data_IF_638474306055
#
_entry.id   IF_638474306055
#
_cell.length_a   1.000
_cell.length_b   1.000
_cell.length_c   1.000
_cell.angle_alpha   90.00
_cell.angle_beta   90.00
_cell.angle_gamma   90.00
#
_symmetry.space_group_name_H-M   'P 1'
#
loop_
_entity.id
_entity.type
_entity.pdbx_description
1 polymer ?
#
# COMPACT_ATOMS: atom_id res chain seq x y z
N UNK A 1 -13.39 6.18 1.15
CA UNK A 1 -12.65 5.49 0.29
C UNK A 1 -12.88 4.11 -0.20
N UNK A 2 -13.05 3.25 1.31
CA UNK A 2 -13.40 1.78 0.94
C UNK A 2 -14.48 1.71 -0.17
N UNK A 3 -15.39 2.64 -0.98
CA UNK A 3 -16.27 2.33 -1.74
C UNK A 3 -15.39 2.22 -3.12
N UNK A 4 -14.31 3.28 -3.52
CA UNK A 4 -13.44 3.63 -4.32
C UNK A 4 -12.69 2.29 -4.35
N UNK A 5 -12.14 2.06 -3.21
CA UNK A 5 -11.40 0.95 -3.68
C UNK A 5 -12.06 -0.26 -4.31
N UNK A 6 -13.46 -0.67 -3.13
CA UNK A 6 -14.23 -1.75 -3.60
C UNK A 6 -14.35 -1.77 -5.21
N UNK A 7 -15.22 -0.62 -5.61
CA UNK A 7 -15.23 -0.44 -7.14
C UNK A 7 -14.54 -0.70 -7.57
N UNK A 8 -13.36 -0.70 -7.76
CA UNK A 8 -11.78 -0.82 -8.61
C UNK A 8 -11.47 -2.20 -8.57
N UNK A 9 -11.34 -3.11 -7.24
CA UNK A 9 -11.67 -4.10 -7.08
C UNK A 9 -12.20 -5.06 -8.16
N UNK A 10 -13.63 -4.77 -7.80
CA UNK A 10 -14.88 -5.33 -8.67
C UNK A 10 -14.76 -5.28 -10.13
N UNK A 11 -14.18 -4.26 -11.00
CA UNK A 11 -13.86 -4.13 -12.23
C UNK A 11 -13.19 -5.03 -12.74
N UNK A 12 -11.70 -5.57 -12.10
CA UNK A 12 -10.73 -5.91 -12.29
C UNK A 12 -10.83 -7.13 -11.97
N UNK A 13 -11.57 -7.87 -11.10
CA UNK A 13 -12.20 -9.17 -11.09
C UNK A 13 -13.15 -9.54 -11.94
N UNK A 14 -14.42 -8.48 -12.26
CA UNK A 14 -15.20 -9.08 -12.98
C UNK A 14 -14.40 -9.35 -14.20
N UNK A 15 -13.62 -8.54 -14.91
CA UNK A 15 -12.79 -9.22 -15.94
C UNK A 15 -12.27 -10.20 -16.17
N UNK A 16 -11.87 -10.78 -15.28
CA UNK A 16 -11.37 -11.91 -14.74
C UNK A 16 -12.02 -12.89 -14.04
N UNK A 17 -13.14 -13.21 -14.45
CA UNK A 17 -14.51 -13.91 -13.41
C UNK A 17 -14.30 -14.43 -12.43
N UNK A 18 -13.80 -13.66 -11.61
CA UNK A 18 -13.20 -13.83 -9.94
C UNK A 18 -14.58 -13.48 -8.99
N UNK A 19 -14.75 -14.04 -8.47
CA UNK A 19 -16.24 -13.86 -7.23
C UNK A 19 -15.37 -12.61 -6.07
N UNK A 20 -16.14 -12.01 -5.58
CA UNK A 20 -15.69 -11.28 -4.33
C UNK A 20 -17.01 -11.30 -3.45
N UNK A 21 -16.57 -11.54 -2.56
CA UNK A 21 -17.28 -11.43 -1.34
C UNK A 21 -16.75 -10.18 -0.44
N UNK A 22 -17.09 -9.59 0.06
CA UNK A 22 -17.37 -8.71 1.23
C UNK A 22 -18.02 -9.04 3.49
N UNK A 23 -16.81 -8.47 3.60
CA UNK A 23 -17.01 -8.88 5.13
C UNK A 23 -16.69 -8.03 6.21
N UNK A 24 -17.16 -7.87 7.25
CA UNK A 24 -16.92 -6.42 7.87
C UNK A 24 -15.84 -7.03 8.59
N UNK A 25 -15.84 -8.38 9.06
CA UNK A 25 -14.91 -9.08 10.14
C UNK A 25 -14.19 -10.28 8.90
N UNK A 26 -13.07 -10.30 9.61
CA UNK A 26 -12.48 -11.44 8.87
C UNK A 26 -12.92 -12.39 9.25
N UNK A 27 -13.57 -14.01 8.61
CA UNK A 27 -14.28 -14.95 9.02
C UNK A 27 -12.97 -16.09 9.48
N UNK A 28 -13.61 -17.02 10.60
CA UNK A 28 -12.75 -17.42 11.00
C UNK A 28 -11.80 -18.60 9.77
N UNK A 29 -12.78 -19.25 9.61
CA UNK A 29 -12.34 -20.03 7.89
C UNK A 29 -12.55 -19.25 6.31
N UNK A 30 -11.35 -19.00 6.38
CA UNK A 30 -10.98 -18.41 4.86
C UNK A 30 -10.19 -19.12 3.80
N UNK A 31 -9.96 -20.73 3.90
CA UNK A 31 -9.48 -21.79 3.23
C UNK A 31 -10.26 -21.58 1.85
N UNK A 32 -10.90 -21.32 1.64
CA UNK A 32 -12.09 -21.18 0.25
C UNK A 32 -11.77 -20.56 -0.23
N UNK A 33 -11.06 -19.27 -0.20
CA UNK A 33 -10.58 -17.67 -0.85
C UNK A 33 -9.50 -17.80 -1.24
N UNK A 34 -9.09 -17.72 -2.81
CA UNK A 34 -7.76 -17.41 -3.24
C UNK A 34 -6.92 -16.30 -2.38
N UNK A 35 -7.89 -15.41 -1.89
CA UNK A 35 -6.76 -14.60 -0.90
C UNK A 35 -7.56 -13.51 -0.03
N UNK A 36 -7.54 -13.11 0.54
CA UNK A 36 -7.89 -11.92 1.65
C UNK A 36 -7.02 -10.56 1.64
N UNK A 37 -8.21 -9.49 1.05
CA UNK A 37 -7.80 -8.24 0.77
C UNK A 37 -8.41 -7.23 2.01
N UNK A 38 -7.42 -6.64 2.90
CA UNK A 38 -7.34 -5.79 3.93
C UNK A 38 -6.68 -4.62 3.71
N UNK A 39 -7.75 -3.70 4.33
CA UNK A 39 -6.98 -2.23 4.68
C UNK A 39 -6.38 -1.88 5.49
N UNK A 40 -5.32 -1.11 5.96
CA UNK A 40 -4.26 -1.02 7.07
C UNK A 40 -3.79 0.62 7.04
N UNK A 41 -4.14 2.00 8.24
CA UNK A 41 -5.58 1.67 9.00
C UNK A 41 -6.69 1.14 8.19
N UNK A 42 -7.74 0.92 8.67
CA UNK A 42 -8.93 0.71 7.84
C UNK A 42 -9.36 1.80 7.23
N UNK A 43 -10.53 1.85 6.83
CA UNK A 43 -12.18 3.07 6.12
C UNK A 43 -11.95 4.22 7.49
N UNK A 44 -12.36 3.55 8.83
CA UNK A 44 -12.35 4.67 9.88
C UNK A 44 -11.35 5.13 10.32
N UNK A 45 -10.02 4.59 9.85
CA UNK A 45 -9.26 4.97 10.44
C UNK A 45 -8.41 4.54 11.53
N UNK A 46 -8.95 3.12 12.04
CA UNK A 46 -8.94 2.31 13.00
C UNK A 46 -7.59 1.39 12.78
N UNK A 47 -6.69 1.05 13.76
CA UNK A 47 -4.99 0.38 13.74
C UNK A 47 -5.61 -0.68 13.91
N UNK A 48 -5.74 -2.02 13.44
CA UNK A 48 -6.13 -3.13 13.74
C UNK A 48 -4.84 -4.52 14.03
N UNK A 49 -5.07 -5.34 14.81
CA UNK A 49 -3.51 -6.29 14.93
C UNK A 49 -4.03 -7.09 13.15
N UNK A 50 -2.91 -7.26 12.66
CA UNK A 50 -3.09 -7.66 11.25
C UNK A 50 -2.41 -9.06 11.66
N UNK A 51 -3.27 -10.37 11.28
CA UNK A 51 -3.05 -11.51 11.67
C UNK A 51 -2.70 -12.44 10.51
N UNK A 52 -2.25 -13.45 10.52
CA UNK A 52 -1.68 -14.13 9.37
C UNK A 52 -2.85 -14.96 9.18
N UNK A 53 -3.59 -15.29 7.86
CA UNK A 53 -4.77 -16.22 7.42
C UNK A 53 -4.36 -16.96 7.27
N UNK A 54 -5.32 -18.38 6.96
CA UNK A 54 -5.15 -19.31 6.01
C UNK A 54 -5.04 -19.57 4.41
N UNK A 55 -5.16 -18.41 4.00
CA UNK A 55 -4.76 -18.10 2.48
C UNK A 55 -3.85 -17.18 1.87
N UNK A 56 -3.90 -16.41 1.14
CA UNK A 56 -2.84 -15.01 0.66
C UNK A 56 -3.45 -14.01 1.25
N UNK A 57 -2.72 -13.01 2.26
CA UNK A 57 -3.02 -12.12 2.78
C UNK A 57 -2.35 -11.17 1.91
N UNK A 58 -3.39 -9.81 1.47
CA UNK A 58 -2.73 -8.75 1.01
C UNK A 58 -3.27 -8.21 1.34
N UNK A 59 -2.34 -6.65 1.95
CA UNK A 59 -2.45 -5.32 2.87
C UNK A 59 -2.82 -4.80 2.02
N UNK A 60 -3.65 -3.52 1.97
CA UNK A 60 -3.67 -2.35 1.11
C UNK A 60 -3.38 -1.33 2.37
N UNK A 61 -1.77 -0.89 2.48
CA UNK A 61 -1.42 -0.26 3.79
C UNK A 61 -1.16 1.30 3.33
N UNK A 62 -1.15 2.38 4.34
CA UNK A 62 -1.05 3.39 4.13
C UNK A 62 0.52 3.86 4.48
N UNK A 63 1.17 4.02 3.43
CA UNK A 63 2.55 4.17 3.37
C UNK A 63 3.17 4.93 4.62
N UNK A 64 2.32 6.35 4.90
CA UNK A 64 2.61 7.34 5.76
C UNK A 64 2.34 6.87 7.11
N UNK A 65 1.70 5.83 7.50
CA UNK A 65 1.10 5.65 8.53
C UNK A 65 2.04 4.20 8.82
N UNK A 66 2.86 3.62 7.91
CA UNK A 66 3.96 2.49 8.53
C UNK A 66 5.38 3.81 9.33
N UNK A 67 5.11 4.73 8.89
CA UNK A 67 6.66 5.44 9.59
C UNK A 67 6.63 5.65 10.78
N UNK A 68 5.69 5.02 11.81
CA UNK A 68 5.05 4.79 13.16
C UNK A 68 4.73 3.42 13.44
N UNK A 69 3.39 3.26 12.96
CA UNK A 69 2.57 2.03 12.94
C UNK A 69 3.55 0.88 12.54
N UNK A 70 3.64 -0.01 13.50
CA UNK A 70 3.97 -1.18 12.72
C UNK A 70 3.54 -2.48 11.49
N UNK A 71 4.84 -2.65 10.97
CA UNK A 71 4.42 -3.12 8.96
C UNK A 71 3.60 -4.62 9.46
N UNK A 72 2.66 -4.61 8.31
CA UNK A 72 1.86 -6.00 8.45
C UNK A 72 2.73 -7.00 7.86
N UNK A 73 4.02 -7.64 9.28
CA UNK A 73 4.81 -8.33 8.63
C UNK A 73 3.51 -9.62 8.19
N UNK A 74 2.58 -9.86 8.90
CA UNK A 74 2.18 -11.31 8.19
C UNK A 74 1.34 -11.62 6.87
N UNK A 75 1.55 -10.22 6.32
CA UNK A 75 0.86 -10.05 5.21
C UNK A 75 1.78 -10.75 3.64
N UNK A 76 1.11 -11.14 2.62
CA UNK A 76 2.28 -11.83 1.70
C UNK A 76 2.42 -11.00 0.50
N UNK A 77 1.10 -9.74 0.44
CA UNK A 77 1.75 -8.97 0.41
C UNK A 77 1.29 -7.41 0.04
N UNK A 78 2.03 -6.09 0.14
CA UNK A 78 1.61 -5.25 0.63
C UNK A 78 1.98 -3.81 -0.58
N UNK A 79 0.28 -3.74 -0.61
CA UNK A 79 0.18 -2.08 -1.72
C UNK A 79 -0.44 -1.42 -1.35
N UNK A 80 -0.23 -0.06 -1.78
CA UNK A 80 -0.59 0.98 -1.62
C UNK A 80 -0.31 2.41 -2.46
N UNK A 81 -0.55 3.82 -2.28
CA UNK A 81 0.00 4.99 -3.04
C UNK A 81 0.95 5.49 -2.38
N UNK A 82 1.60 5.48 -3.02
CA UNK A 82 3.36 6.46 -2.82
C UNK A 82 2.76 8.23 -2.85
N UNK A 83 2.05 8.55 -3.33
CA UNK A 83 1.58 10.17 -3.28
C UNK A 83 1.78 10.37 -1.80
N UNK A 84 1.38 10.03 -0.41
CA UNK A 84 2.73 11.06 0.62
C UNK A 84 3.56 11.24 0.86
N UNK A 85 4.53 10.37 0.03
CA UNK A 85 5.81 10.76 -0.30
C UNK A 85 6.69 11.70 -0.85
N UNK A 86 5.59 12.46 -0.82
CA UNK A 86 6.46 14.36 -1.47
C UNK A 86 5.78 14.46 -2.70
N UNK A 87 4.47 13.95 -3.04
CA UNK A 87 3.93 14.26 -4.38
C UNK A 87 2.72 15.13 -4.16
N UNK A 88 2.60 16.12 -4.69
CA UNK A 88 1.67 17.25 -4.64
C UNK A 88 0.24 16.40 -5.15
N UNK A 89 -0.88 16.32 -4.69
CA UNK A 89 -2.34 16.60 -5.29
C UNK A 89 -2.61 17.44 -6.80
N UNK A 90 -2.09 18.28 -7.09
CA UNK A 90 -2.26 18.88 -8.00
C UNK A 90 -3.24 18.76 -9.08
N UNK A 91 -4.49 18.45 -8.26
CA UNK A 91 -6.08 18.52 -8.90
C UNK A 91 -6.54 16.93 -9.62
N UNK A 92 -5.49 16.06 -9.01
CA UNK A 92 -6.30 14.75 -9.02
C UNK A 92 -4.99 13.92 -9.91
N UNK A 93 -3.55 14.43 -9.58
CA UNK A 93 -2.71 13.36 -10.36
C UNK A 93 -1.57 14.20 -10.50
N UNK A 94 0.10 13.70 -10.58
CA UNK A 94 0.09 12.14 -10.67
C UNK A 94 0.14 11.42 -9.63
N UNK A 95 -0.34 10.38 -9.59
CA UNK A 95 -0.34 9.15 -8.86
C UNK A 95 1.03 7.99 -8.93
N UNK A 96 1.03 7.21 -8.20
CA UNK A 96 1.86 6.00 -8.30
C UNK A 96 1.84 5.08 -7.24
N UNK A 97 1.56 3.88 -7.39
CA UNK A 97 1.36 2.40 -6.42
C UNK A 97 2.81 2.06 -5.94
N UNK A 98 3.12 1.19 -4.67
CA UNK A 98 3.92 0.75 -4.43
C UNK A 98 3.31 -0.99 -4.40
N UNK A 99 4.45 -1.88 -3.98
CA UNK A 99 3.90 -3.37 -4.15
C UNK A 99 4.89 -4.04 -3.58
N UNK A 100 4.94 -4.82 -2.37
CA UNK A 100 5.91 -5.68 -1.84
C UNK A 100 5.12 -6.98 -1.78
N UNK A 101 6.20 -7.88 -1.68
CA UNK A 101 5.53 -9.36 -1.38
C UNK A 101 6.26 -10.15 -1.22
N UNK A 102 6.01 -11.51 -0.68
CA UNK A 102 6.90 -12.39 -0.38
C UNK A 102 7.91 -13.04 -1.22
N UNK A 103 8.89 -13.63 -1.13
CA UNK A 103 9.72 -13.85 -2.74
C UNK A 103 9.11 -14.84 -2.92
N UNK A 104 8.44 -15.85 -2.69
CA UNK A 104 7.53 -16.77 -3.46
C UNK A 104 6.31 -16.44 -4.67
N UNK A 105 5.99 -14.96 -4.52
CA UNK A 105 5.40 -14.49 -5.25
C UNK A 105 6.60 -13.47 -6.18
N UNK A 106 7.57 -13.58 -6.04
CA UNK A 106 8.17 -12.56 -7.39
C UNK A 106 8.18 -12.26 -8.26
N UNK A 107 8.20 -13.86 -9.01
CA UNK A 107 7.75 -14.25 -9.97
C UNK A 107 6.60 -13.94 -10.76
N UNK A 108 5.36 -13.73 -10.22
CA UNK A 108 4.43 -12.92 -10.47
C UNK A 108 3.98 -11.42 -10.28
N UNK A 109 4.84 -10.86 -9.57
CA UNK A 109 5.08 -9.43 -9.64
C UNK A 109 4.52 -8.63 -11.07
N UNK A 110 4.18 -7.82 -11.02
CA UNK A 110 3.87 -6.96 -12.16
C UNK A 110 5.07 -6.17 -12.31
N UNK A 111 5.17 -5.38 -13.45
CA UNK A 111 5.87 -4.03 -13.49
C UNK A 111 7.44 -4.84 -13.83
N UNK A 112 8.56 -3.58 -13.41
CA UNK A 112 9.88 -4.15 -14.20
C UNK A 112 10.51 -4.83 -12.18
N UNK A 113 11.86 -5.37 -12.36
CA UNK A 113 12.57 -5.58 -11.36
C UNK A 113 13.60 -4.90 -11.71
N UNK A 114 14.20 -4.27 -10.71
CA UNK A 114 15.72 -3.96 -11.00
C UNK A 114 16.76 -4.96 -9.83
N UNK A 115 17.91 -5.62 -10.02
CA UNK A 115 18.72 -6.26 -9.45
C UNK A 115 19.85 -5.45 -9.64
N UNK A 116 20.70 -5.40 -7.93
CA UNK A 116 21.98 -5.11 -7.93
C UNK A 116 23.04 -5.70 -8.03
N UNK A 117 23.70 -5.56 -9.02
CA UNK A 117 25.20 -6.48 -9.37
C UNK A 117 26.15 -6.18 -9.68
N UNK A 118 27.67 -6.31 -10.44
CA UNK A 118 28.73 -5.41 -10.17
C UNK A 118 28.90 -5.93 -11.85
N UNK A 119 29.75 -4.90 -12.31
CA UNK A 119 29.73 -4.28 -13.63
C UNK A 119 31.15 -5.05 -13.93
N UNK A 120 31.59 -5.25 -15.02
CA UNK A 120 32.96 -5.64 -15.63
C UNK A 120 33.99 -5.01 -14.94
N UNK A 121 34.46 -4.35 -14.01
CA UNK A 121 35.16 -3.84 -13.33
C UNK A 121 35.13 -3.98 -12.07
N UNK A 122 34.13 -4.59 -11.43
CA UNK A 122 33.78 -4.99 -10.21
C UNK A 122 33.02 -4.01 -9.04
N UNK A 123 32.69 -3.09 -10.37
CA UNK A 123 32.02 -1.70 -9.42
C UNK A 123 30.43 -2.27 -9.53
N UNK A 124 29.81 -1.53 -8.44
CA UNK A 124 27.97 -2.04 -8.14
C UNK A 124 27.41 -1.22 -9.41
N UNK A 125 26.88 -2.26 -9.62
CA UNK A 125 25.53 -1.85 -11.07
C UNK A 125 24.24 -2.12 -10.45
N UNK A 126 23.92 -1.76 -11.49
CA UNK A 126 22.40 -2.39 -11.32
C UNK A 126 21.72 -2.57 -12.51
N UNK A 127 20.93 -3.47 -13.18
CA UNK A 127 20.22 -4.33 -14.14
C UNK A 127 18.90 -4.67 -14.28
N UNK A 128 17.79 -4.40 -15.33
CA UNK A 128 16.74 -5.50 -15.22
C UNK A 128 17.02 -7.03 -15.46
N UNK A 129 15.76 -7.64 -14.03
CA UNK A 129 15.82 -8.81 -13.94
C UNK A 129 14.90 -9.67 -14.36
N UNK A 130 14.71 -10.64 -14.29
CA UNK A 130 13.41 -11.30 -14.42
C UNK A 130 12.53 -11.00 -15.86
N UNK A 131 12.94 -10.64 -16.69
CA UNK A 131 12.56 -9.86 -17.98
C UNK A 131 11.46 -10.98 -18.26
N UNK A 132 11.48 -12.04 -18.94
CA UNK A 132 10.72 -12.71 -19.21
C UNK A 132 9.50 -12.95 -19.34
N UNK A 133 8.97 -12.24 -18.23
CA UNK A 133 7.59 -12.09 -17.56
C UNK A 133 6.79 -10.99 -18.36
N UNK A 134 7.79 -9.95 -18.94
CA UNK A 134 7.19 -8.42 -19.43
C UNK A 134 6.37 -8.45 -20.96
N UNK A 135 6.09 -7.44 -21.00
CA UNK A 135 4.56 -7.27 -22.53
C UNK A 135 5.68 -7.99 -23.50
N UNK A 136 6.85 -7.22 -23.61
CA UNK A 136 7.84 -7.42 -25.17
C UNK A 136 8.47 -8.54 -24.94
N UNK A 137 8.29 -9.56 -24.17
CA UNK A 137 8.58 -10.86 -24.52
C UNK A 137 7.75 -12.02 -24.46
N UNK A 138 6.84 -11.17 -23.95
CA UNK A 138 5.45 -12.30 -23.15
C UNK A 138 4.01 -12.25 -23.78
N UNK A 139 3.88 -11.00 -24.70
CA UNK A 139 2.61 -10.48 -25.17
C UNK A 139 1.42 -10.22 -24.48
N UNK A 140 0.50 -11.10 -24.90
CA UNK A 140 -0.83 -11.26 -24.23
C UNK A 140 -0.27 -12.60 -23.24
N UNK A 141 0.46 -13.03 -23.10
CA UNK A 141 0.81 -14.24 -21.60
C UNK A 141 1.69 -13.30 -20.85
N UNK A 142 1.78 -12.01 -20.58
CA UNK A 142 2.38 -11.46 -19.93
C UNK A 142 1.59 -11.47 -18.71
N UNK A 143 2.71 -11.29 -17.55
CA UNK A 143 1.71 -11.02 -15.57
C UNK A 143 1.03 -9.94 -15.98
N UNK A 144 1.39 -8.71 -16.65
CA UNK A 144 0.43 -7.47 -16.19
C UNK A 144 0.85 -6.91 -17.81
N UNK A 145 -0.30 -6.61 -18.85
CA UNK A 145 -0.18 -5.67 -19.58
C UNK A 145 -0.45 -4.42 -19.44
N UNK A 146 -0.21 -3.95 -18.43
CA UNK A 146 -0.08 -2.30 -18.08
C UNK A 146 1.62 -1.60 -18.43
N UNK A 147 1.40 -1.00 -19.54
CA UNK A 147 2.84 -0.29 -19.54
C UNK A 147 3.14 0.95 -18.28
N UNK A 148 3.85 0.17 -17.40
CA UNK A 148 3.87 1.08 -16.15
C UNK A 148 4.93 2.52 -16.70
N UNK A 149 4.36 3.39 -16.44
CA UNK A 149 5.61 4.80 -16.48
C UNK A 149 5.18 5.67 -15.80
N UNK A 150 5.53 5.63 -14.17
CA UNK A 150 5.99 6.83 -13.37
C UNK A 150 6.87 6.61 -12.78
N UNK A 151 8.13 6.44 -13.74
CA UNK A 151 9.15 6.77 -13.16
C UNK A 151 9.87 8.14 -12.77
N UNK A 152 8.80 8.91 -12.72
CA UNK A 152 9.55 10.58 -12.66
C UNK A 152 8.89 10.67 -11.24
N UNK A 153 7.94 9.95 -10.61
CA UNK A 153 7.02 9.91 -9.51
C UNK A 153 7.91 9.19 -8.68
N UNK A 154 8.11 7.74 -9.18
CA UNK A 154 9.07 7.01 -8.27
C UNK A 154 10.44 7.50 -8.36
N UNK A 155 10.97 8.53 -8.56
CA UNK A 155 12.59 9.40 -8.54
C UNK A 155 11.74 10.55 -7.45
N UNK A 156 10.54 10.99 -7.60
CA UNK A 156 10.38 11.95 -6.73
C UNK A 156 10.07 11.57 -5.50
N UNK A 157 9.91 10.83 -5.32
CA UNK A 157 9.54 9.61 -3.73
C UNK A 157 11.04 9.34 -3.42
N UNK A 158 11.37 9.05 -4.41
CA UNK A 158 12.97 8.21 -3.88
C UNK A 158 14.10 9.31 -3.20
N UNK A 159 13.44 10.78 -3.69
CA UNK A 159 14.36 12.13 -3.49
C UNK A 159 13.57 12.35 -2.34
N UNK A 160 12.25 12.22 -1.73
CA UNK A 160 11.98 12.88 -0.92
C UNK A 160 12.34 11.87 0.68
N UNK A 161 12.38 10.04 0.59
CA UNK A 161 13.23 9.72 1.39
C UNK A 161 13.97 9.76 1.66
N UNK A 162 15.48 10.17 0.74
CA UNK A 162 16.48 10.39 0.30
C UNK A 162 16.91 11.75 1.66
N UNK A 163 16.12 12.58 1.22
CA UNK A 163 16.16 13.63 1.99
C UNK A 163 15.69 13.57 3.70
N UNK A 164 14.90 13.00 3.78
CA UNK A 164 13.92 12.84 5.06
C UNK A 164 14.99 12.05 5.89
N UNK A 165 15.45 10.74 5.28
CA UNK A 165 15.86 9.73 5.94
C UNK A 165 15.37 8.84 6.76
N UNK A 166 15.54 8.09 7.68
CA UNK A 166 14.30 7.46 8.29
C UNK A 166 14.01 8.12 9.05
N UNK A 167 14.83 9.03 10.22
CA UNK A 167 14.17 10.05 11.24
C UNK A 167 13.59 11.10 10.75
N UNK A 168 13.34 11.47 9.77
CA UNK A 168 12.57 12.87 9.19
C UNK A 168 11.58 12.37 8.65
N UNK A 169 11.42 10.86 7.85
CA UNK A 169 10.29 10.15 7.74
C UNK A 169 9.39 9.98 8.94
N UNK A 170 9.81 9.20 10.08
CA UNK A 170 9.30 9.31 11.10
C UNK A 170 8.79 9.97 11.78
N UNK A 171 9.59 11.07 11.71
CA UNK A 171 8.88 12.41 12.70
C UNK A 171 7.85 13.54 11.61
N UNK A 172 7.75 12.98 10.42
CA UNK A 172 6.69 13.28 9.94
C UNK A 172 5.11 12.33 10.08
N UNK A 173 5.43 11.32 10.25
CA UNK A 173 4.10 10.44 11.23
C UNK A 173 3.83 10.58 12.44
N UNK A 174 4.68 10.97 13.27
CA UNK A 174 5.19 11.49 14.69
C UNK A 174 4.06 12.87 14.61
N UNK A 175 4.62 13.48 13.81
CA UNK A 175 3.77 15.49 13.61
C UNK A 175 2.19 15.34 13.00
N UNK A 176 2.36 14.20 11.89
CA UNK A 176 0.64 14.03 11.72
C UNK A 176 -0.12 13.62 12.53
N UNK A 177 0.51 12.45 13.39
CA UNK A 177 -0.69 11.63 14.09
C UNK A 177 -0.40 12.80 15.65
N UNK A 178 0.36 13.35 16.21
CA UNK A 178 -0.19 14.21 17.25
C UNK A 178 -0.58 15.38 16.44
N UNK A 179 -1.36 16.00 16.11
CA UNK A 179 -1.94 16.97 15.42
C UNK A 179 -3.34 16.13 15.41
N UNK A 180 -3.08 15.08 14.73
CA UNK A 180 -4.58 14.61 14.38
C UNK A 180 -5.47 14.16 16.26
N UNK A 181 -4.52 13.44 16.91
CA UNK A 181 -4.81 13.38 17.96
C UNK A 181 -5.10 14.33 19.04
N UNK A 182 -4.33 15.44 18.49
CA UNK A 182 -4.72 17.01 19.37
C UNK A 182 -5.56 17.53 19.63
N UNK A 183 -6.28 17.25 18.02
CA UNK A 183 -7.66 17.72 17.65
C UNK A 183 -8.82 16.48 18.22
N UNK A 184 -8.65 15.36 17.48
CA UNK A 184 -9.63 14.40 17.89
C UNK A 184 -9.94 15.08 19.92
N UNK A 185 -9.03 15.35 20.25
CA UNK A 185 -9.33 15.81 21.50
C UNK A 185 -10.10 16.82 22.36
N UNK A 186 -9.75 18.03 21.35
CA UNK A 186 -10.64 19.33 21.22
C UNK A 186 -11.72 19.15 20.93
N UNK A 187 -11.66 18.52 20.29
CA UNK A 187 -13.47 18.20 19.56
C UNK A 187 -14.39 17.32 21.18
N UNK A 188 -13.56 16.56 21.49
CA UNK A 188 -14.57 15.94 22.29
C UNK A 188 -14.60 16.53 23.39
N UNK A 189 -13.31 17.62 23.93
CA UNK A 189 -13.74 18.58 24.84
C UNK A 189 -15.32 19.72 24.95
N UNK A 190 -15.59 19.28 23.32
CA UNK A 190 -16.65 20.35 22.95
C UNK A 190 -17.90 19.25 22.71
N UNK A 191 -17.88 18.07 23.00
CA UNK A 191 -18.91 17.43 23.10
C UNK A 191 -19.39 16.55 21.94
N UNK A 192 -17.95 16.95 21.26
CA UNK A 192 -18.28 16.31 19.76
C UNK A 192 -17.78 14.50 20.20
N UNK A 193 -18.24 13.83 19.46
CA UNK A 193 -18.29 12.22 19.65
C UNK A 193 -17.07 11.64 18.60
N UNK A 194 -15.97 11.21 18.74
CA UNK A 194 -15.16 10.47 18.20
C UNK A 194 -15.42 9.19 17.93
N UNK A 195 -15.70 8.22 16.77
CA UNK A 195 -15.64 7.01 16.99
C UNK A 195 -14.56 6.26 17.38
N UNK A 196 -13.53 6.54 16.91
CA UNK A 196 -12.34 5.01 17.07
C UNK A 196 -11.36 6.20 17.67
N UNK A 197 -10.39 5.52 18.88
CA UNK A 197 -9.20 5.67 19.85
C UNK A 197 -8.22 5.42 19.62
N UNK A 198 -7.95 4.61 18.52
CA UNK A 198 -6.42 3.77 17.91
C UNK A 198 -6.27 3.71 16.26
N UNK A 199 -5.99 5.54 15.87
CA UNK A 199 -5.49 5.58 14.73
C UNK A 199 -4.70 6.03 14.40
N UNK A 200 -3.88 6.59 13.23
CA UNK A 200 -3.33 7.14 12.43
C UNK A 200 -3.26 8.40 12.66
N UNK A 201 -3.76 8.98 11.77
CA UNK A 201 -3.98 10.80 11.51
C UNK A 201 -5.52 10.80 10.87
N UNK A 202 -6.69 10.09 10.53
CA UNK A 202 -7.52 9.77 10.12
C UNK A 202 -8.65 9.59 11.44
N UNK A 203 -9.49 10.18 11.69
CA UNK A 203 -10.58 9.83 12.71
C UNK A 203 -11.95 10.11 12.22
N UNK A 204 -13.10 9.63 12.50
CA UNK A 204 -14.71 9.66 12.56
C UNK A 204 -15.02 10.44 13.22
N UNK A 205 -16.16 10.91 13.14
CA UNK A 205 -16.82 12.02 13.90
C UNK A 205 -18.20 11.88 14.21
N UNK A 206 -19.15 11.58 15.04
CA UNK A 206 -20.46 11.73 15.13
C UNK A 206 -20.87 12.97 14.74
N UNK A 207 -21.70 13.52 14.01
CA UNK A 207 -22.83 14.40 13.72
C UNK A 207 -24.05 14.40 13.92
#
# INVERSE_FOLDING_TARGET
SICLYKEVVKTYCWAQNIELEWFDEIPDDVSEYCCVLVQYPDYYGEITEINKVGTTLIVCANISALSIIAPPTEADIVVGDIQPLGIGMSFGGPHAGYMACKECFMRQMPGRLVGRTVDADGEQAFTLTIQTREQHIKREKATSNICSNQSLIALSATLYLSLLGEKGFRETGVISANLAHALSKMLRGKGIKTLNENFFNEFVIEV
#
